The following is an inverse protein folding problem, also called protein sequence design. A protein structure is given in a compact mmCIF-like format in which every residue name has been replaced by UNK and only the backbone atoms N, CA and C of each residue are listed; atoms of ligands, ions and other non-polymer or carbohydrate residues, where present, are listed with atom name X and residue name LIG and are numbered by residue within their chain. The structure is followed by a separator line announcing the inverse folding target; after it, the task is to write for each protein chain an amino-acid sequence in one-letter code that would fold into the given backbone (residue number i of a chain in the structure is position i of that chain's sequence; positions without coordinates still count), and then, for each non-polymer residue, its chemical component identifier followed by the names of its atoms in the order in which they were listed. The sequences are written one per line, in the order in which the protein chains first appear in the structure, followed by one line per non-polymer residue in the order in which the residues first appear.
data_IF_919746187128
#
_entry.id   IF_919746187128
#
_cell.length_a   1.000
_cell.length_b   1.000
_cell.length_c   1.000
_cell.angle_alpha   90.00
_cell.angle_beta   90.00
_cell.angle_gamma   90.00
#
_symmetry.space_group_name_H-M   'P 1'
#
loop_
_entity.id
_entity.type
_entity.pdbx_description
1 polymer ?
#
# COMPACT_ATOMS: atom_id res chain seq x y z
N UNK A 1 32.82 5.83 -7.42
CA UNK A 1 31.67 5.00 -8.10
C UNK A 1 31.17 3.79 -7.61
N UNK A 2 32.23 3.19 -7.58
CA UNK A 2 32.00 1.71 -6.95
C UNK A 2 30.83 1.99 -5.49
N UNK A 3 31.42 2.48 -4.69
CA UNK A 3 30.93 3.48 -3.25
C UNK A 3 29.57 3.62 -3.34
N UNK A 4 29.18 4.56 -4.20
CA UNK A 4 27.74 4.26 -4.24
C UNK A 4 27.02 3.43 -4.80
N UNK A 5 27.64 2.17 -5.98
CA UNK A 5 26.64 1.28 -6.48
C UNK A 5 26.32 0.43 -5.33
N UNK A 6 27.61 0.23 -4.46
CA UNK A 6 27.75 -1.01 -3.25
C UNK A 6 26.92 -0.02 -2.23
N UNK A 7 26.12 0.63 -1.83
CA UNK A 7 25.51 1.75 -0.95
C UNK A 7 23.89 1.37 -1.44
N UNK A 8 23.64 1.42 -2.88
CA UNK A 8 22.60 1.11 -3.66
C UNK A 8 22.00 0.04 -3.56
N UNK A 9 22.57 -1.40 -3.81
CA UNK A 9 23.08 -2.45 -3.23
C UNK A 9 22.45 -2.83 -2.06
N UNK A 10 23.44 -2.01 -1.24
CA UNK A 10 22.94 -3.04 0.32
C UNK A 10 21.51 -2.46 0.87
N UNK A 11 21.07 -1.10 0.48
CA UNK A 11 19.42 -0.76 0.68
C UNK A 11 18.62 -1.61 0.16
N UNK A 12 18.96 -1.88 -1.26
CA UNK A 12 17.95 -2.53 -1.92
C UNK A 12 17.93 -3.66 -1.22
N UNK A 13 18.67 -4.51 -0.81
CA UNK A 13 18.86 -6.03 0.12
C UNK A 13 17.90 -6.15 1.45
N UNK A 14 17.89 -5.06 1.88
CA UNK A 14 17.76 -4.75 3.42
C UNK A 14 16.17 -4.11 2.94
N UNK A 15 15.56 -3.84 2.14
CA UNK A 15 14.60 -3.26 1.87
C UNK A 15 13.58 -4.70 1.70
N UNK A 16 14.05 -5.52 0.73
CA UNK A 16 13.60 -6.58 0.15
C UNK A 16 13.70 -8.10 1.11
N UNK A 17 15.07 -8.08 2.51
CA UNK A 17 14.70 -9.14 2.93
C UNK A 17 13.72 -8.91 3.96
N UNK A 18 13.32 -7.13 4.41
CA UNK A 18 12.37 -6.60 5.30
C UNK A 18 11.44 -7.55 4.92
N UNK A 19 10.88 -7.74 3.33
CA UNK A 19 9.34 -8.15 3.31
C UNK A 19 8.84 -9.48 3.80
N UNK A 20 9.82 -10.69 3.94
CA UNK A 20 9.46 -11.58 4.43
C UNK A 20 8.98 -11.80 6.04
N UNK A 21 9.60 -10.95 7.38
CA UNK A 21 9.50 -10.92 8.06
C UNK A 21 8.09 -9.92 8.33
N UNK A 22 7.96 -8.72 7.38
CA UNK A 22 6.80 -8.11 7.72
C UNK A 22 5.66 -8.72 7.11
N UNK A 23 5.24 -9.32 6.14
CA UNK A 23 4.47 -10.29 5.80
C UNK A 23 4.12 -11.43 6.66
N UNK A 24 4.72 -12.07 7.57
CA UNK A 24 4.96 -12.97 8.72
C UNK A 24 4.18 -12.39 9.62
N UNK A 25 4.68 -10.95 9.96
CA UNK A 25 3.68 -10.11 11.08
C UNK A 25 2.58 -9.38 10.69
N UNK A 26 2.66 -9.37 9.73
CA UNK A 26 1.00 -9.35 9.05
C UNK A 26 0.20 -10.07 9.18
N UNK A 27 0.59 -11.60 9.19
CA UNK A 27 -0.23 -12.71 8.67
C UNK A 27 -0.55 -13.21 10.23
N UNK A 28 0.54 -13.31 11.02
CA UNK A 28 0.03 -13.28 12.72
C UNK A 28 -0.67 -12.30 13.39
N UNK A 29 -0.72 -10.76 12.68
CA UNK A 29 -1.81 -9.75 13.07
C UNK A 29 -2.48 -9.93 12.33
N UNK A 30 -3.28 -10.60 11.95
CA UNK A 30 -4.30 -11.08 10.43
C UNK A 30 -5.57 -11.73 11.28
N UNK A 31 -5.50 -11.94 13.06
CA UNK A 31 -6.71 -12.24 13.24
C UNK A 31 -7.18 -10.60 14.17
N UNK A 32 -7.44 -10.13 13.88
CA UNK A 32 -7.86 -8.48 14.26
C UNK A 32 -8.66 -8.78 15.54
N UNK A 33 -8.64 -8.30 16.31
CA UNK A 33 -9.53 -8.23 17.41
C UNK A 33 -10.88 -7.37 16.68
N UNK A 34 -12.27 -7.92 16.56
CA UNK A 34 -13.44 -7.23 16.12
C UNK A 34 -14.26 -7.91 16.48
N UNK A 35 -15.40 -6.56 16.77
CA UNK A 35 -16.52 -7.52 16.81
C UNK A 35 -17.78 -6.98 15.75
N UNK A 36 -18.07 -7.95 15.21
CA UNK A 36 -19.79 -7.70 14.55
C UNK A 36 -20.47 -7.09 15.18
N UNK A 37 -21.13 -5.74 14.69
CA UNK A 37 -22.00 -5.01 15.31
C UNK A 37 -23.13 -4.38 13.95
N UNK A 38 -24.06 -4.30 14.36
CA UNK A 38 -25.38 -4.05 13.17
C UNK A 38 -25.11 -2.66 13.52
N UNK A 39 -24.96 -1.70 12.35
CA UNK A 39 -25.09 -0.44 12.26
C UNK A 39 -26.17 0.26 11.46
N UNK A 40 -26.50 1.65 11.41
CA UNK A 40 -27.68 2.12 10.39
C UNK A 40 -27.13 2.68 9.85
N UNK A 41 -27.14 3.04 8.42
CA UNK A 41 -26.41 4.06 7.28
C UNK A 41 -27.30 4.80 7.51
N UNK A 42 -26.47 5.85 7.83
CA UNK A 42 -26.95 7.20 8.02
C UNK A 42 -26.67 8.36 6.31
N UNK A 43 -25.69 8.05 5.75
CA UNK A 43 -26.21 8.42 4.09
C UNK A 43 -24.52 7.58 3.74
N UNK A 44 -24.92 7.21 1.61
CA UNK A 44 -23.93 6.84 1.42
C UNK A 44 -24.19 7.71 0.12
N UNK A 45 -23.06 8.24 -0.03
CA UNK A 45 -22.88 8.96 -1.15
C UNK A 45 -21.47 8.17 -2.38
N UNK A 46 -21.39 8.46 -3.55
CA UNK A 46 -20.61 8.33 -4.63
C UNK A 46 -20.21 9.04 -5.39
N UNK A 47 -18.21 9.28 -5.13
CA UNK A 47 -18.26 10.30 -5.73
C UNK A 47 -17.25 9.40 -6.83
N UNK A 48 -17.32 10.17 -8.35
CA UNK A 48 -16.50 9.37 -9.27
C UNK A 48 -15.31 10.81 -10.17
N UNK A 49 -14.37 9.93 -9.67
CA UNK A 49 -12.92 10.59 -9.95
C UNK A 49 -12.60 10.20 -11.36
N UNK A 50 -12.30 11.57 -12.07
CA UNK A 50 -11.87 11.09 -13.96
C UNK A 50 -9.97 11.40 -13.65
N UNK A 51 -9.10 10.63 -13.93
CA UNK A 51 -7.98 11.10 -14.59
C UNK A 51 -8.19 11.46 -15.83
N UNK A 52 -7.33 12.64 -15.56
CA UNK A 52 -7.62 13.83 -16.77
C UNK A 52 -6.29 13.08 -18.14
N UNK A 53 -5.37 12.62 -17.32
CA UNK A 53 -4.33 12.32 -18.29
C UNK A 53 -4.54 10.93 -19.19
N UNK A 54 -5.77 9.52 -18.60
CA UNK A 54 -5.30 8.53 -18.73
C UNK A 54 -7.20 8.58 -19.24
N UNK A 55 -8.21 9.03 -18.46
CA UNK A 55 -9.41 9.12 -18.76
C UNK A 55 -9.92 7.72 -17.66
N UNK A 56 -9.31 7.25 -17.09
CA UNK A 56 -9.75 6.62 -16.16
C UNK A 56 -10.81 6.74 -15.04
N UNK A 57 -11.84 6.71 -14.99
CA UNK A 57 -12.52 6.62 -13.86
C UNK A 57 -12.65 5.48 -12.65
N UNK A 58 -12.46 6.24 -11.26
CA UNK A 58 -12.49 5.95 -10.14
C UNK A 58 -13.34 6.15 -9.34
N UNK A 59 -14.52 5.18 -8.81
CA UNK A 59 -15.65 5.16 -7.96
C UNK A 59 -14.98 5.53 -6.41
N UNK A 60 -14.94 6.71 -5.39
CA UNK A 60 -15.02 6.66 -4.12
C UNK A 60 -16.47 6.28 -3.15
N UNK A 61 -16.33 5.63 -2.32
CA UNK A 61 -17.48 5.02 -1.56
C UNK A 61 -17.40 5.95 -0.23
N UNK A 62 -18.17 7.05 0.29
CA UNK A 62 -18.58 7.28 1.44
C UNK A 62 -19.33 7.54 2.02
N UNK A 63 -19.49 6.51 2.87
CA UNK A 63 -20.98 6.00 3.90
C UNK A 63 -20.71 5.66 5.16
N UNK A 64 -21.56 6.75 5.49
CA UNK A 64 -21.75 6.75 7.34
C UNK A 64 -23.02 5.98 7.71
N UNK A 65 -22.20 5.25 9.21
CA UNK A 65 -23.49 4.73 9.69
C UNK A 65 -23.33 5.36 11.27
N UNK A 66 -24.23 4.84 11.96
CA UNK A 66 -25.10 5.27 13.64
C UNK A 66 -24.87 3.78 13.79
N UNK A 67 -24.09 3.70 14.78
CA UNK A 67 -23.91 2.80 15.92
C UNK A 67 -23.87 3.41 17.29
N UNK A 68 -24.58 3.05 18.36
CA UNK A 68 -24.91 3.31 19.68
C UNK A 68 -24.70 4.78 19.70
N UNK A 69 -25.34 5.33 19.06
CA UNK A 69 -25.92 6.84 18.87
C UNK A 69 -24.78 8.21 18.62
N UNK A 70 -23.73 7.31 17.83
CA UNK A 70 -22.84 7.81 17.09
C UNK A 70 -22.41 7.69 15.73
N UNK A 71 -21.96 8.26 14.89
CA UNK A 71 -21.93 8.50 14.20
C UNK A 71 -20.39 8.21 13.45
N UNK A 72 -19.93 6.97 12.86
CA UNK A 72 -18.88 6.94 12.11
C UNK A 72 -18.60 6.96 10.47
N UNK A 73 -17.72 7.16 9.92
CA UNK A 73 -17.28 6.63 8.79
C UNK A 73 -16.91 5.44 8.42
N UNK A 74 -17.66 4.45 7.42
CA UNK A 74 -17.59 3.21 7.15
C UNK A 74 -16.57 2.91 6.18
N UNK A 75 -15.09 2.32 6.64
CA UNK A 75 -13.74 2.27 5.86
C UNK A 75 -13.99 0.57 4.95
N UNK A 76 -13.57 1.24 3.63
CA UNK A 76 -13.25 -0.02 3.20
C UNK A 76 -14.41 -0.51 2.57
N UNK A 77 -15.72 0.36 2.07
CA UNK A 77 -16.55 0.04 1.30
C UNK A 77 -16.39 0.18 0.12
N UNK A 78 -16.84 -1.10 -1.06
CA UNK A 78 -16.14 -1.43 -2.45
C UNK A 78 -17.74 -1.03 -3.31
N UNK A 79 -18.71 -0.53 -2.63
CA UNK A 79 -20.04 -0.49 -3.91
C UNK A 79 -21.10 0.44 -2.74
N UNK A 80 -21.59 1.02 -3.31
CA UNK A 80 -22.68 1.89 -2.55
C UNK A 80 -24.39 1.29 -2.55
N UNK A 81 -24.27 0.21 -3.66
CA UNK A 81 -25.80 -0.61 -3.23
C UNK A 81 -25.94 -1.16 -2.47
N UNK A 82 -25.07 -1.67 -1.64
CA UNK A 82 -25.64 -2.62 -0.47
C UNK A 82 -25.94 -1.73 0.83
N UNK A 83 -25.40 0.20 0.49
CA UNK A 83 -25.79 0.67 2.02
C UNK A 83 -26.37 2.04 1.40
N UNK A 84 -28.33 1.61 1.83
CA UNK A 84 -28.98 2.27 1.58
C UNK A 84 -29.65 3.13 2.79
N UNK A 85 -29.41 4.38 2.64
CA UNK A 85 -29.81 5.25 3.77
C UNK A 85 -31.28 4.33 4.73
N UNK A 86 -30.77 4.48 6.34
CA UNK A 86 -32.05 4.13 7.13
C UNK A 86 -32.00 2.35 7.23
N UNK A 87 -31.16 1.46 6.32
CA UNK A 87 -30.89 0.37 6.23
C UNK A 87 -29.92 -0.44 7.64
N UNK A 88 -30.07 -1.08 8.29
CA UNK A 88 -29.22 -1.95 8.88
C UNK A 88 -28.56 -2.51 8.30
N UNK A 89 -26.98 -2.50 8.79
CA UNK A 89 -25.84 -3.24 8.00
C UNK A 89 -24.93 -3.79 8.91
N UNK A 90 -24.50 -5.09 8.58
CA UNK A 90 -23.19 -5.60 9.18
C UNK A 90 -22.16 -4.74 9.05
N UNK A 91 -20.85 -4.41 9.83
CA UNK A 91 -19.86 -3.65 10.75
C UNK A 91 -19.08 -4.46 11.66
N UNK A 92 -17.67 -4.12 10.96
CA UNK A 92 -16.85 -4.71 12.41
C UNK A 92 -16.09 -3.82 13.01
N UNK A 93 -16.43 -3.57 13.94
CA UNK A 93 -16.14 -2.31 14.87
C UNK A 93 -14.23 -3.36 15.86
N UNK A 94 -13.27 -2.56 15.25
CA UNK A 94 -12.00 -2.60 15.75
C UNK A 94 -11.62 -1.19 16.60
N UNK A 95 -11.50 -0.68 18.29
CA UNK A 95 -10.97 -0.08 17.92
C UNK A 95 -12.18 0.58 18.08
N UNK A 96 -11.63 2.22 18.02
CA UNK A 96 -12.74 3.37 17.65
C UNK A 96 -13.21 3.37 16.29
N UNK A 97 -12.99 2.50 15.19
CA UNK A 97 -13.41 2.30 13.64
C UNK A 97 -14.31 1.79 13.48
N UNK A 98 -14.56 1.80 12.94
CA UNK A 98 -16.41 0.93 11.83
C UNK A 98 -15.45 0.52 10.29
N UNK A 99 -15.19 -1.06 10.67
CA UNK A 99 -14.93 -1.41 8.77
C UNK A 99 -16.09 -2.24 7.76
N UNK A 100 -15.99 -1.98 6.78
CA UNK A 100 -17.09 -2.68 5.67
C UNK A 100 -16.89 -4.17 6.04
N UNK A 101 -15.20 -4.38 6.02
CA UNK A 101 -14.82 -6.13 5.66
C UNK A 101 -13.58 -5.70 6.49
N UNK A 102 -13.28 -7.43 6.60
CA UNK A 102 -11.74 -8.03 7.39
C UNK A 102 -10.82 -6.99 6.97
N UNK A 103 -11.06 -7.10 5.55
CA UNK A 103 -9.87 -6.72 4.59
C UNK A 103 -9.08 -5.07 5.28
N UNK A 104 -10.44 -4.42 5.32
CA UNK A 104 -9.95 -2.72 5.32
C UNK A 104 -9.48 -2.77 7.28
N UNK A 105 -9.59 -3.61 7.77
CA UNK A 105 -9.00 -3.68 9.27
C UNK A 105 -7.46 -4.36 9.01
N UNK A 106 -6.95 -5.43 8.17
CA UNK A 106 -5.48 -5.51 8.03
C UNK A 106 -4.72 -4.52 7.45
N UNK A 107 -5.39 -3.85 6.10
CA UNK A 107 -5.14 -3.21 5.50
C UNK A 107 -4.51 -1.74 5.90
N UNK A 108 -5.30 -1.16 7.16
CA UNK A 108 -5.14 -0.18 7.84
C UNK A 108 -4.41 -0.39 8.59
N UNK A 109 -3.81 -1.40 9.28
CA UNK A 109 -2.77 -1.50 10.19
C UNK A 109 -1.28 -0.82 9.79
N UNK A 110 -0.06 -0.52 11.17
CA UNK A 110 0.94 -0.05 10.72
C UNK A 110 1.86 -1.38 9.99
N UNK A 111 1.50 -2.24 10.42
CA UNK A 111 2.30 -3.48 9.84
C UNK A 111 2.60 -3.58 8.41
N UNK A 112 1.02 -2.95 7.88
CA UNK A 112 0.34 -3.80 6.48
C UNK A 112 1.09 -2.28 5.46
N UNK A 113 1.03 -0.87 6.47
CA UNK A 113 1.48 0.10 5.83
C UNK A 113 3.38 0.13 5.22
N UNK A 114 4.03 -0.87 6.57
CA UNK A 114 5.19 -1.18 6.39
C UNK A 114 5.75 -2.41 5.55
N UNK A 115 4.87 -2.57 4.81
CA UNK A 115 4.64 -4.24 4.13
C UNK A 115 4.76 -3.64 2.82
N UNK A 116 3.79 -2.77 2.12
CA UNK A 116 4.18 -1.98 1.11
C UNK A 116 5.01 -0.87 0.76
N UNK A 117 5.51 -0.19 1.73
CA UNK A 117 6.15 0.89 2.14
C UNK A 117 8.05 -0.29 1.47
N UNK A 118 8.17 -1.49 2.00
CA UNK A 118 9.20 -2.19 1.75
C UNK A 118 9.28 -2.89 0.30
N UNK A 119 7.91 -3.16 -0.12
CA UNK A 119 7.68 -3.83 -1.09
C UNK A 119 7.93 -2.71 -2.50
N UNK A 120 6.94 -1.50 -2.56
CA UNK A 120 7.22 -0.39 -3.42
C UNK A 120 8.56 -0.03 -3.45
N UNK A 121 9.19 0.52 -2.50
CA UNK A 121 10.69 1.25 -2.13
C UNK A 121 11.70 -0.21 -2.69
N UNK A 122 11.66 -1.34 -2.11
CA UNK A 122 12.60 -2.34 -2.88
C UNK A 122 12.53 -2.51 -4.26
N UNK A 123 10.78 -2.45 -4.96
CA UNK A 123 11.35 -2.45 -6.39
C UNK A 123 12.16 -1.16 -6.97
N UNK A 124 11.52 -0.02 -6.62
CA UNK A 124 12.39 0.99 -7.21
C UNK A 124 13.73 1.20 -6.98
N UNK A 125 14.02 0.74 -5.62
CA UNK A 125 15.78 1.11 -5.56
C UNK A 125 16.50 -0.51 -6.62
N UNK A 126 15.59 -1.32 -6.81
CA UNK A 126 16.45 -2.27 -7.46
C UNK A 126 16.22 -1.74 -9.00
N UNK A 127 15.43 -1.23 -9.29
CA UNK A 127 15.64 -0.67 -10.51
C UNK A 127 16.29 0.68 -10.61
N UNK A 128 16.56 1.29 -9.91
CA UNK A 128 17.69 2.53 -9.36
C UNK A 128 19.30 1.93 -9.29
N UNK A 129 19.04 0.64 -8.76
CA UNK A 129 20.79 0.13 -8.32
C UNK A 129 21.09 -0.83 -9.58
N UNK A 130 20.17 -1.31 -10.52
CA UNK A 130 20.53 -1.81 -11.98
C UNK A 130 20.99 -0.71 -12.45
N UNK A 131 20.35 0.46 -12.75
CA UNK A 131 20.78 1.49 -13.61
C UNK A 131 22.22 2.14 -13.37
N UNK A 132 22.55 2.01 -11.94
CA UNK A 132 23.75 2.17 -11.42
C UNK A 132 25.18 1.91 -11.63
N UNK A 133 24.52 0.74 -12.11
CA UNK A 133 25.17 -0.77 -11.96
C UNK A 133 25.79 -0.57 -13.64
N UNK A 134 24.84 -0.29 -14.21
CA UNK A 134 24.65 -0.75 -16.27
C UNK A 134 25.82 0.39 -16.54
N UNK A 135 25.24 2.13 -15.86
CA UNK A 135 26.42 3.23 -15.96
C UNK A 135 27.77 3.18 -15.28
N UNK A 136 28.09 2.26 -14.36
CA UNK A 136 29.20 1.87 -14.06
C UNK A 136 30.03 1.08 -14.94
N UNK A 137 29.22 0.14 -15.42
CA UNK A 137 29.71 -1.17 -16.27
C UNK A 137 30.23 -0.79 -17.65
N UNK A 138 29.67 0.47 -18.75
CA UNK A 138 29.56 0.76 -19.48
C UNK A 138 30.50 2.27 -19.09
N UNK A 139 31.21 2.63 -18.03
CA UNK A 139 32.18 3.66 -18.22
C UNK A 139 33.95 2.86 -17.88
N UNK A 140 33.58 1.64 -17.11
CA UNK A 140 34.53 1.28 -16.97
C UNK A 140 35.07 0.28 -18.49
N UNK A 141 34.34 0.04 -19.14
CA UNK A 141 34.62 -0.74 -20.88
C UNK A 141 35.52 0.56 -21.60
N UNK A 142 34.81 1.74 -21.26
CA UNK A 142 35.14 2.87 -21.77
C UNK A 142 36.38 3.24 -21.64
N UNK A 143 36.87 3.09 -20.20
CA UNK A 143 37.89 3.61 -19.61
C UNK A 143 39.42 2.46 -20.23
N UNK A 144 38.82 1.44 -20.31
CA UNK A 144 39.70 -0.13 -20.93
C UNK A 144 39.95 0.25 -22.19
N UNK A 145 39.30 0.78 -22.87
CA UNK A 145 39.36 0.82 -24.33
C UNK A 145 40.39 2.02 -24.79
N UNK A 146 40.10 3.23 -23.87
CA UNK A 146 41.38 4.30 -24.00
C UNK A 146 42.79 3.95 -23.35
N UNK A 147 42.47 3.19 -22.83
CA UNK A 147 44.28 2.64 -22.45
C UNK A 147 44.53 1.43 -23.52
N UNK A 148 43.94 0.78 -23.83
CA UNK A 148 44.39 -0.26 -24.96
C UNK A 148 44.44 0.66 -26.26
N UNK A 149 44.09 1.75 -26.59
CA UNK A 149 44.23 2.48 -27.70
C UNK A 149 45.93 3.61 -27.58
N UNK A 150 46.28 3.86 -26.28
CA UNK A 150 47.64 4.39 -26.11
C UNK A 150 48.53 3.43 -25.79
N UNK A 151 48.64 2.16 -26.25
CA UNK A 151 49.84 1.49 -26.40
C UNK A 151 49.87 1.08 -27.81
#
# INVERSE_FOLDING_TARGET
MKTKVIILWAICIVLLVGIAPTRIAMDKAASPDYEEVTATVVSSETTQVVNKKTGSKTDFYDVKVSYNGKVYDLINVHNSYSYIEGRQVKALLSGDKLYANVEGIQTSTPIAKAYFVCLIGGFVMLIVAASAQSKYSQQKKAAKATEANNQ
#
